data_IF_727846962311
#
_entry.id   IF_727846962311
#
_cell.length_a   1.000
_cell.length_b   1.000
_cell.length_c   1.000
_cell.angle_alpha   90.00
_cell.angle_beta   90.00
_cell.angle_gamma   90.00
#
_symmetry.space_group_name_H-M   'P 1'
#
loop_
_entity.id
_entity.type
_entity.pdbx_description
1 polymer ?
#
# COMPACT_ATOMS: atom_id res chain seq x y z
N UNK A 1 11.87 20.79 4.31
CA UNK A 1 11.39 19.79 3.01
C UNK A 1 12.40 19.09 2.44
N UNK A 2 12.71 17.80 2.53
CA UNK A 2 13.61 17.16 1.84
C UNK A 2 12.40 15.90 0.88
N UNK A 3 12.75 16.30 -0.21
CA UNK A 3 11.81 15.25 -0.61
C UNK A 3 12.47 13.91 -1.20
N UNK A 4 11.40 13.18 -0.72
CA UNK A 4 11.88 11.46 -0.94
C UNK A 4 12.45 11.58 -2.66
N UNK A 5 13.65 10.98 -2.85
CA UNK A 5 14.17 10.66 -4.32
C UNK A 5 15.03 9.53 -3.96
N UNK A 6 14.29 8.35 -4.78
CA UNK A 6 15.03 6.74 -4.90
C UNK A 6 15.06 7.29 -6.21
N UNK A 7 16.25 6.81 -6.76
CA UNK A 7 17.41 6.84 -8.26
C UNK A 7 17.49 5.55 -8.32
N UNK A 8 16.49 4.84 -9.20
CA UNK A 8 17.33 3.91 -9.85
C UNK A 8 17.99 4.17 -11.59
N UNK A 9 19.51 4.46 -11.44
CA UNK A 9 20.05 4.62 -12.36
C UNK A 9 20.50 2.98 -12.49
N UNK A 10 20.43 2.21 -13.52
CA UNK A 10 21.04 1.24 -13.86
C UNK A 10 22.54 2.19 -14.47
N UNK A 11 23.37 1.89 -13.92
CA UNK A 11 24.98 2.10 -14.50
C UNK A 11 25.08 0.98 -14.99
N UNK A 12 25.98 1.35 -16.42
CA UNK A 12 25.93 0.37 -17.38
C UNK A 12 27.44 -0.34 -17.09
N UNK A 13 27.24 -1.32 -16.91
CA UNK A 13 28.39 -2.29 -16.25
C UNK A 13 30.15 -2.28 -16.56
N UNK A 14 30.52 -1.69 -16.46
CA UNK A 14 31.74 -0.96 -16.34
C UNK A 14 32.89 -2.77 -15.61
N UNK A 15 33.40 -3.13 -16.47
CA UNK A 15 34.15 -4.68 -15.78
C UNK A 15 35.05 -3.93 -14.35
N UNK A 16 35.65 -2.92 -13.82
CA UNK A 16 36.40 -2.87 -13.00
C UNK A 16 35.78 -1.25 -12.52
N UNK A 17 35.40 -1.70 -11.33
CA UNK A 17 35.12 -0.67 -10.02
C UNK A 17 35.48 -1.33 -8.82
N UNK A 18 36.65 -1.12 -8.37
CA UNK A 18 36.86 -1.55 -6.11
C UNK A 18 36.37 -0.19 -5.56
N UNK A 19 35.63 0.25 -6.13
CA UNK A 19 34.81 1.26 -5.14
C UNK A 19 33.82 1.06 -4.56
N UNK A 20 33.67 1.13 -3.00
CA UNK A 20 32.75 0.28 -2.40
C UNK A 20 31.75 1.47 -2.62
N UNK A 21 30.49 1.05 -3.60
CA UNK A 21 29.25 2.23 -3.67
C UNK A 21 28.45 1.47 -2.61
N UNK A 22 28.05 2.28 -1.63
CA UNK A 22 26.93 2.69 -0.83
C UNK A 22 26.05 1.95 -1.69
N UNK A 23 25.45 0.43 -0.91
CA UNK A 23 24.14 -0.30 -1.59
C UNK A 23 22.85 0.39 -1.60
N UNK A 24 22.46 0.49 -2.75
CA UNK A 24 20.96 1.20 -2.69
C UNK A 24 19.80 0.51 -1.75
N UNK A 25 19.67 0.83 -0.64
CA UNK A 25 18.70 0.08 0.30
C UNK A 25 17.25 0.20 -0.15
N UNK A 26 16.44 -0.43 -0.13
CA UNK A 26 14.73 -0.21 -0.41
C UNK A 26 14.38 0.26 1.33
N UNK A 27 15.19 0.20 1.93
CA UNK A 27 14.63 0.80 3.48
C UNK A 27 14.06 2.11 3.75
N UNK A 28 13.26 2.42 4.75
CA UNK A 28 12.84 3.77 4.73
C UNK A 28 13.99 4.68 5.28
N UNK A 29 14.13 6.09 4.82
CA UNK A 29 15.10 6.53 5.47
C UNK A 29 15.05 7.77 7.04
N UNK A 30 13.61 6.94 6.88
CA UNK A 30 13.11 7.64 8.22
C UNK A 30 12.28 6.01 8.90
N UNK A 31 12.73 5.34 9.75
CA UNK A 31 11.43 4.38 10.18
C UNK A 31 10.97 4.74 11.41
N UNK A 32 10.76 6.35 11.83
CA UNK A 32 9.90 6.32 12.74
C UNK A 32 8.57 7.35 11.74
N UNK A 33 9.14 7.80 11.16
CA UNK A 33 8.31 8.14 10.07
C UNK A 33 7.60 7.49 9.42
N UNK A 34 7.94 6.85 8.79
CA UNK A 34 7.32 4.89 8.83
C UNK A 34 6.34 4.69 9.66
N UNK A 35 6.72 4.64 11.02
CA UNK A 35 6.36 3.63 11.99
C UNK A 35 4.99 4.98 12.25
N UNK A 36 4.92 6.19 11.91
CA UNK A 36 3.52 7.23 12.65
C UNK A 36 2.60 6.61 11.55
N UNK A 37 3.45 6.90 9.99
CA UNK A 37 1.80 6.25 9.11
C UNK A 37 2.01 4.86 9.09
N UNK A 38 2.57 3.67 9.99
CA UNK A 38 1.93 2.47 9.91
C UNK A 38 0.70 2.55 11.10
N UNK A 39 1.05 3.58 11.74
CA UNK A 39 -0.41 3.46 12.89
C UNK A 39 -1.62 3.93 12.33
N UNK A 40 -1.68 5.56 11.64
CA UNK A 40 -2.26 5.72 11.32
C UNK A 40 -3.29 4.60 10.26
N UNK A 41 -2.30 4.49 9.44
CA UNK A 41 -3.01 3.62 8.53
C UNK A 41 -4.07 2.44 9.06
N UNK A 42 -2.99 2.11 10.05
CA UNK A 42 -4.10 0.57 11.22
C UNK A 42 -4.96 1.21 11.70
N UNK A 43 -5.46 2.34 12.06
CA UNK A 43 -6.25 3.37 13.10
C UNK A 43 -7.42 3.68 12.04
N UNK A 44 -7.37 4.21 10.69
CA UNK A 44 -8.18 4.54 9.34
C UNK A 44 -8.44 3.54 8.95
N UNK A 45 -7.82 1.87 8.90
CA UNK A 45 -8.28 0.95 8.75
C UNK A 45 -9.08 0.08 9.71
N UNK A 46 -8.84 0.56 10.92
CA UNK A 46 -9.82 -0.54 11.92
C UNK A 46 -11.10 0.54 11.98
N UNK A 47 -11.23 1.94 11.89
CA UNK A 47 -12.34 2.53 11.36
C UNK A 47 -13.11 2.19 10.59
N UNK A 48 -11.98 2.40 9.23
CA UNK A 48 -12.83 2.22 8.27
C UNK A 48 -13.73 0.97 8.44
N UNK A 49 -13.51 -0.15 9.24
CA UNK A 49 -13.99 -1.53 9.04
C UNK A 49 -14.91 -1.66 10.54
N UNK A 50 -14.71 -0.93 11.68
CA UNK A 50 -15.71 -0.87 12.11
C UNK A 50 -17.22 0.15 12.21
N UNK A 51 -16.93 1.20 11.08
CA UNK A 51 -18.16 1.94 11.15
C UNK A 51 -19.14 1.99 9.41
N UNK A 52 -18.38 0.40 8.96
CA UNK A 52 -18.68 -0.22 7.65
C UNK A 52 -20.40 -0.19 7.30
N UNK A 53 -21.12 -0.28 8.46
CA UNK A 53 -22.41 -0.03 8.53
C UNK A 53 -23.00 1.31 7.97
N UNK A 54 -22.37 1.71 8.54
CA UNK A 54 -23.04 3.61 8.29
C UNK A 54 -22.79 4.19 6.76
N UNK A 55 -21.98 3.38 6.19
CA UNK A 55 -21.74 3.68 4.61
C UNK A 55 -22.64 2.27 3.41
N UNK A 56 -22.93 2.81 2.45
CA UNK A 56 -23.50 2.29 1.42
C UNK A 56 -22.84 1.39 1.36
N UNK A 57 -23.82 -0.02 0.81
CA UNK A 57 -23.19 -1.05 0.33
C UNK A 57 -21.91 -0.78 -0.66
N UNK A 58 -22.32 -0.35 -2.06
CA UNK A 58 -21.47 0.27 -2.60
C UNK A 58 -21.98 1.64 -3.51
N UNK A 59 -20.53 2.18 -4.00
CA UNK A 59 -20.44 3.40 -4.64
C UNK A 59 -20.51 3.70 -5.89
N UNK A 60 -20.88 3.86 -7.08
CA UNK A 60 -20.50 4.23 -8.48
C UNK A 60 -18.78 5.20 -8.38
N UNK A 61 -17.75 4.85 -9.03
CA UNK A 61 -16.76 5.31 -9.16
C UNK A 61 -17.19 6.94 -10.04
N UNK A 62 -17.16 7.79 -9.44
CA UNK A 62 -17.54 9.23 -10.41
C UNK A 62 -16.68 9.26 -11.59
N UNK A 63 -17.15 10.14 -12.79
CA UNK A 63 -16.41 10.15 -14.01
C UNK A 63 -14.79 10.79 -13.95
N UNK A 64 -14.77 12.00 -12.89
CA UNK A 64 -13.48 12.56 -12.61
C UNK A 64 -12.59 11.75 -11.99
N UNK A 65 -12.86 10.79 -10.72
CA UNK A 65 -12.49 9.81 -10.47
C UNK A 65 -11.56 8.90 -11.29
N UNK A 66 -12.64 8.01 -12.16
CA UNK A 66 -11.82 7.46 -13.41
C UNK A 66 -11.20 8.25 -14.43
N UNK A 67 -11.49 9.38 -14.72
CA UNK A 67 -10.73 10.67 -15.26
C UNK A 67 -9.56 10.57 -15.40
N UNK A 68 -9.17 10.87 -13.65
CA UNK A 68 -7.90 11.20 -12.65
C UNK A 68 -6.93 9.68 -12.90
N UNK A 69 -7.61 8.15 -12.83
CA UNK A 69 -6.85 7.30 -12.45
C UNK A 69 -6.14 6.89 -14.34
N UNK A 70 -7.01 7.13 -14.92
CA UNK A 70 -6.69 6.96 -16.65
C UNK A 70 -5.77 7.92 -17.56
N UNK A 71 -5.91 9.16 -16.70
CA UNK A 71 -5.00 9.95 -17.78
C UNK A 71 -3.83 10.17 -16.29
N UNK A 72 -3.64 10.13 -15.45
CA UNK A 72 -2.50 9.83 -14.50
C UNK A 72 -1.03 8.86 -14.84
N UNK A 73 -0.05 10.20 -14.88
CA UNK A 73 0.88 9.66 -15.28
C UNK A 73 1.85 8.92 -14.55
N UNK A 74 2.74 7.33 -14.65
CA UNK A 74 3.55 6.95 -14.06
C UNK A 74 4.47 7.72 -12.99
N UNK A 75 4.57 7.80 -12.09
CA UNK A 75 6.16 8.86 -11.54
C UNK A 75 7.35 7.84 -11.58
N UNK A 76 8.10 8.68 -12.58
CA UNK A 76 9.45 8.17 -12.43
C UNK A 76 10.42 8.83 -11.59
N UNK A 77 10.11 9.01 -10.53
CA UNK A 77 10.35 9.35 -8.74
C UNK A 77 9.88 8.83 -7.73
N UNK A 78 10.49 8.64 -6.60
CA UNK A 78 9.44 8.39 -5.68
C UNK A 78 8.72 9.44 -5.42
N UNK A 79 7.52 9.34 -4.84
CA UNK A 79 6.65 9.67 -3.96
C UNK A 79 6.62 9.56 -2.57
N UNK A 80 5.57 10.47 -1.69
CA UNK A 80 5.83 10.47 -0.40
C UNK A 80 5.00 9.59 -0.10
N UNK A 81 5.28 8.31 1.03
CA UNK A 81 4.41 7.29 1.30
C UNK A 81 2.94 8.12 1.63
N UNK A 82 3.39 9.14 2.47
CA UNK A 82 2.35 9.81 2.97
C UNK A 82 0.76 10.14 1.63
N UNK A 83 1.30 11.03 0.79
CA UNK A 83 0.49 11.49 -0.23
C UNK A 83 -0.09 10.19 -0.81
N UNK A 84 0.84 9.24 -1.26
CA UNK A 84 0.16 8.16 -1.83
C UNK A 84 -1.18 7.08 -1.10
N UNK A 85 -0.77 7.22 0.33
CA UNK A 85 -1.93 6.83 1.13
C UNK A 85 -3.00 7.62 0.89
N UNK A 86 -3.13 8.97 1.31
CA UNK A 86 -3.66 10.28 1.36
C UNK A 86 -5.01 9.83 0.15
N UNK A 87 -3.99 9.59 -1.38
CA UNK A 87 -4.49 9.64 -3.07
C UNK A 87 -5.37 7.86 -2.46
N UNK A 88 -4.61 7.39 -1.92
CA UNK A 88 -5.15 5.31 -1.73
C UNK A 88 -6.61 5.92 -1.20
N UNK A 89 -6.71 6.73 -0.28
CA UNK A 89 -7.61 7.10 0.71
C UNK A 89 -8.86 8.03 0.28
N UNK A 90 -8.79 8.64 -0.56
CA UNK A 90 -9.67 9.53 -1.92
C UNK A 90 -10.09 8.91 -2.82
N UNK A 91 -9.15 8.21 -3.64
CA UNK A 91 -9.31 7.96 -4.87
C UNK A 91 -9.96 5.95 -4.55
N UNK A 92 -9.05 5.12 -4.11
CA UNK A 92 -9.29 3.74 -4.23
C UNK A 92 -10.19 3.55 -3.32
N UNK A 93 -9.98 3.81 -1.30
CA UNK A 93 -10.41 3.03 -0.84
C UNK A 93 -12.47 3.29 -0.79
N UNK A 94 -13.20 4.97 -1.37
CA UNK A 94 -14.58 4.59 -1.42
C UNK A 94 -15.07 4.05 -2.23
N UNK A 95 -14.77 3.50 -3.46
CA UNK A 95 -15.12 2.83 -4.48
C UNK A 95 -14.81 1.30 -4.88
N UNK A 96 -14.84 0.73 -3.51
CA UNK A 96 -14.67 -0.51 -3.61
C UNK A 96 -16.04 -1.37 -3.99
N UNK A 97 -15.88 -2.83 -4.19
CA UNK A 97 -17.22 -3.26 -4.69
C UNK A 97 -18.47 -3.67 -3.74
N UNK A 98 -17.55 -3.61 -2.45
CA UNK A 98 -18.72 -3.50 -1.09
C UNK A 98 -18.51 -4.89 -0.63
N UNK A 99 -18.11 -5.66 -1.21
CA UNK A 99 -18.68 -7.15 -0.28
C UNK A 99 -17.41 -7.22 1.31
N UNK A 100 -17.22 -6.88 1.54
CA UNK A 100 -17.03 -6.73 3.11
C UNK A 100 -18.36 -6.20 4.11
N UNK A 101 -19.51 -5.38 3.31
CA UNK A 101 -20.50 -5.01 4.21
C UNK A 101 -21.44 -6.32 4.38
N UNK A 102 -22.25 -5.80 5.01
CA UNK A 102 -23.26 -7.11 5.77
C UNK A 102 -24.52 -7.60 4.88
N UNK A 103 -24.87 -5.72 4.23
CA UNK A 103 -25.63 -6.06 3.23
C UNK A 103 -25.65 -6.26 1.77
N UNK A 104 -24.27 -6.95 1.15
CA UNK A 104 -23.69 -7.29 -0.20
C UNK A 104 -23.83 -8.99 -0.22
N UNK A 105 -24.88 -9.39 -0.67
CA UNK A 105 -25.64 -10.45 -1.18
C UNK A 105 -24.99 -11.06 -3.05
N UNK A 106 -23.71 -9.86 -3.51
CA UNK A 106 -23.75 -10.74 -4.63
C UNK A 106 -22.68 -11.34 -4.69
N UNK A 107 -22.29 -12.94 -5.94
CA UNK A 107 -21.71 -13.41 -6.09
C UNK A 107 -20.93 -14.38 -4.76
N UNK A 108 -19.69 -15.06 -5.06
CA UNK A 108 -18.72 -15.65 -4.17
C UNK A 108 -17.83 -14.78 -3.81
N UNK A 109 -18.04 -13.79 -2.78
CA UNK A 109 -15.92 -12.96 -2.48
C UNK A 109 -16.65 -13.18 -0.78
N UNK A 110 -15.31 -13.55 -0.94
CA UNK A 110 -14.56 -13.29 1.36
C UNK A 110 -15.00 -12.29 1.21
N UNK A 111 -15.81 -11.47 2.41
CA UNK A 111 -15.64 -10.90 3.55
C UNK A 111 -14.68 -10.31 4.12
N UNK A 112 -13.92 -10.96 4.54
CA UNK A 112 -12.55 -10.69 5.18
C UNK A 112 -12.82 -10.57 6.60
N UNK A 113 -11.94 -10.61 7.51
CA UNK A 113 -12.13 -10.09 8.84
C UNK A 113 -10.76 -9.20 9.45
N UNK A 114 -10.78 -8.48 10.44
CA UNK A 114 -10.16 -7.61 10.93
C UNK A 114 -8.72 -8.45 11.20
N UNK A 115 -9.01 -9.66 12.08
CA UNK A 115 -8.02 -10.40 12.35
C UNK A 115 -7.16 -10.62 10.87
N UNK A 116 -7.89 -11.44 10.46
CA UNK A 116 -7.70 -11.52 8.70
C UNK A 116 -6.47 -10.74 8.05
N UNK A 117 -6.89 -9.64 8.71
CA UNK A 117 -6.47 -8.17 8.43
C UNK A 117 -4.88 -8.23 8.33
N UNK A 118 -4.69 -8.27 10.10
CA UNK A 118 -3.82 -8.08 11.05
C UNK A 118 -2.68 -9.23 10.65
N UNK A 119 -3.11 -10.81 10.27
CA UNK A 119 -2.44 -11.74 9.56
C UNK A 119 -1.59 -11.58 8.52
N UNK A 120 -2.57 -10.97 7.69
CA UNK A 120 -2.02 -10.29 6.53
C UNK A 120 -0.92 -9.42 6.45
N UNK A 121 -0.70 -8.14 7.75
CA UNK A 121 0.22 -7.53 7.87
C UNK A 121 1.47 -7.80 8.70
N UNK A 122 1.12 -9.27 9.69
CA UNK A 122 2.35 -10.16 10.23
C UNK A 122 2.83 -10.96 9.01
N UNK A 123 2.57 -11.36 8.06
CA UNK A 123 2.58 -11.90 7.23
C UNK A 123 3.61 -11.79 6.17
N UNK A 124 3.14 -9.86 5.45
CA UNK A 124 4.14 -9.49 4.35
C UNK A 124 4.80 -8.72 5.36
N UNK A 125 5.09 -8.60 6.67
CA UNK A 125 6.68 -8.32 7.37
C UNK A 125 7.13 -9.48 7.77
N UNK A 126 6.91 -10.44 7.72
CA UNK A 126 7.81 -11.59 7.75
C UNK A 126 8.44 -11.85 6.62
N UNK A 127 7.76 -11.76 5.67
CA UNK A 127 8.18 -12.41 4.34
C UNK A 127 9.13 -13.28 3.67
N UNK A 128 8.56 -14.17 4.37
CA UNK A 128 8.95 -15.48 4.44
C UNK A 128 9.04 -16.01 2.94
N UNK A 129 9.97 -16.72 2.22
CA UNK A 129 10.38 -17.65 1.14
C UNK A 129 10.09 -19.17 1.49
N UNK A 130 9.33 -19.61 1.61
CA UNK A 130 9.08 -21.43 2.37
C UNK A 130 9.49 -22.13 0.99
N UNK A 131 10.67 -22.25 0.82
CA UNK A 131 11.38 -23.04 0.12
C UNK A 131 12.28 -24.57 0.88
N UNK A 132 11.85 -24.79 2.26
CA UNK A 132 12.36 -25.94 2.51
C UNK A 132 13.12 -26.13 3.30
N UNK A 133 13.51 -25.33 4.14
CA UNK A 133 14.31 -24.70 4.77
C UNK A 133 13.93 -25.20 6.35
N UNK A 134 14.88 -25.43 7.16
CA UNK A 134 13.78 -24.98 8.52
C UNK A 134 14.35 -23.77 8.99
N UNK A 135 12.91 -23.08 8.81
CA UNK A 135 12.24 -21.73 9.11
C UNK A 135 10.78 -21.71 9.46
N UNK A 136 9.89 -20.72 10.30
CA UNK A 136 9.14 -20.79 10.35
C UNK A 136 8.37 -20.22 9.74
#
# INVERSE_FOLDING_TARGET
MKLWSFRIEFPCFSSNDNDSKEEVSLDPLDWNDTRYLGHKIMDDMMDYLRDLRQRPTWRPIPPKVKEIIATSVLPLHGQSPWEVYDEIRSIALPYVVGNIHPHYWGYVQGSGSPIGALAEFITGTMNTMSWGGHQA
#
